data_IF_012034568933
#
_entry.id   IF_012034568933
#
_cell.length_a   1.000
_cell.length_b   1.000
_cell.length_c   1.000
_cell.angle_alpha   90.00
_cell.angle_beta   90.00
_cell.angle_gamma   90.00
#
_symmetry.space_group_name_H-M   'P 1'
#
loop_
_entity.id
_entity.type
_entity.pdbx_description
1 polymer ?
#
# COMPACT_ATOMS: atom_id res chain seq x y z
N UNK A 1 9.69 -3.26 -37.89
CA UNK A 1 9.17 -3.00 -37.93
C UNK A 1 8.90 -2.39 -36.47
N UNK A 2 8.56 -1.61 -35.53
CA UNK A 2 8.01 -1.58 -34.34
C UNK A 2 6.71 -1.51 -34.17
N UNK A 3 6.21 -2.94 -33.22
CA UNK A 3 5.26 -3.17 -33.24
C UNK A 3 4.34 -2.39 -31.97
N UNK A 4 3.37 -1.45 -32.01
CA UNK A 4 2.69 -0.62 -31.45
C UNK A 4 1.43 -1.26 -30.43
N UNK A 5 1.77 -2.41 -30.33
CA UNK A 5 0.13 -3.04 -30.10
C UNK A 5 0.94 -3.26 -28.55
N UNK A 6 1.49 -2.97 -27.79
CA UNK A 6 2.30 -3.25 -26.86
C UNK A 6 1.51 -1.78 -25.90
N UNK A 7 1.65 -0.53 -26.72
CA UNK A 7 1.37 0.95 -26.49
C UNK A 7 -0.20 0.70 -26.34
N UNK A 8 -1.13 0.28 -26.74
CA UNK A 8 -2.71 0.22 -26.51
C UNK A 8 -2.54 0.07 -25.26
N UNK A 9 -2.02 -1.59 -24.99
CA UNK A 9 -2.39 -2.00 -23.58
C UNK A 9 -2.41 -1.06 -22.27
N UNK A 10 -0.52 -0.98 -22.48
CA UNK A 10 -0.27 0.05 -21.44
C UNK A 10 -1.01 1.71 -21.20
N UNK A 11 -1.53 2.00 -22.46
CA UNK A 11 -2.43 3.52 -22.39
C UNK A 11 -3.18 2.71 -21.72
N UNK A 12 -3.91 2.12 -21.94
CA UNK A 12 -5.36 1.35 -21.68
C UNK A 12 -5.15 1.20 -20.29
N UNK A 13 -4.33 0.19 -19.46
CA UNK A 13 -4.07 0.11 -17.94
C UNK A 13 -3.81 1.34 -17.34
N UNK A 14 -3.06 2.11 -17.75
CA UNK A 14 -2.93 3.96 -16.95
C UNK A 14 -4.09 4.54 -17.26
N UNK A 15 -5.03 4.57 -18.21
CA UNK A 15 -5.94 5.07 -18.29
C UNK A 15 -6.91 4.44 -16.85
N UNK A 16 -6.94 3.46 -16.92
CA UNK A 16 -7.95 2.83 -15.67
C UNK A 16 -7.56 2.97 -14.47
N UNK A 17 -6.19 3.08 -14.43
CA UNK A 17 -5.37 3.34 -12.68
C UNK A 17 -5.67 4.49 -12.83
N UNK A 18 -5.69 5.44 -13.43
CA UNK A 18 -6.32 7.03 -13.68
C UNK A 18 -7.84 7.29 -12.84
N UNK A 19 -8.66 6.37 -13.70
CA UNK A 19 -9.98 6.51 -13.20
C UNK A 19 -10.47 6.04 -11.80
N UNK A 20 -9.48 4.80 -11.52
CA UNK A 20 -9.98 4.09 -10.28
C UNK A 20 -8.86 5.21 -8.68
N UNK A 21 -8.04 5.67 -9.31
CA UNK A 21 -6.79 6.61 -8.35
C UNK A 21 -7.68 7.75 -7.90
N UNK A 22 -8.14 8.27 -9.07
CA UNK A 22 -8.75 9.58 -9.08
C UNK A 22 -10.37 9.53 -8.50
N UNK A 23 -11.17 8.30 -9.10
CA UNK A 23 -12.47 8.23 -8.44
C UNK A 23 -12.18 7.86 -7.09
N UNK A 24 -11.12 7.11 -6.15
CA UNK A 24 -11.54 6.97 -5.22
C UNK A 24 -10.89 8.47 -4.16
N UNK A 25 -9.84 9.41 -4.74
CA UNK A 25 -9.60 10.46 -3.77
C UNK A 25 -10.57 10.94 -3.81
N UNK A 26 -11.77 11.55 -5.27
CA UNK A 26 -12.50 12.45 -5.09
C UNK A 26 -13.43 11.83 -4.27
N UNK A 27 -13.94 10.58 -3.97
CA UNK A 27 -14.52 9.73 -3.63
C UNK A 27 -14.63 9.84 -1.88
N UNK A 28 -12.95 9.70 -1.06
CA UNK A 28 -12.69 9.96 -0.01
C UNK A 28 -13.45 8.90 0.81
N UNK A 29 -13.28 9.03 2.52
CA UNK A 29 -14.03 8.60 3.47
C UNK A 29 -13.55 7.02 3.30
N UNK A 30 -14.46 6.22 3.56
CA UNK A 30 -14.39 4.99 3.42
C UNK A 30 -13.78 4.16 1.77
N UNK A 31 -14.44 4.77 0.94
CA UNK A 31 -14.12 4.38 -0.64
C UNK A 31 -13.00 4.40 -0.60
N UNK A 32 -11.63 5.33 -0.42
CA UNK A 32 -10.49 5.69 -0.45
C UNK A 32 -9.57 5.19 0.65
N UNK A 33 -10.27 4.72 1.69
CA UNK A 33 -9.49 3.99 2.91
C UNK A 33 -9.98 2.74 2.28
N UNK A 34 -10.69 1.55 1.62
CA UNK A 34 -10.83 0.90 0.92
C UNK A 34 -9.24 0.35 0.00
N UNK A 35 -9.62 1.32 -0.80
CA UNK A 35 -8.19 1.30 -1.96
C UNK A 35 -7.17 1.20 -0.90
N UNK A 36 -6.49 2.08 -0.30
CA UNK A 36 -5.66 2.20 0.39
C UNK A 36 -5.32 1.38 1.09
N UNK A 37 -6.25 0.23 2.15
CA UNK A 37 -5.88 -0.90 2.34
C UNK A 37 -5.49 -2.21 1.59
N UNK A 38 -6.28 -1.75 0.45
CA UNK A 38 -6.31 -3.26 -0.52
C UNK A 38 -4.66 -2.79 -1.49
N UNK A 39 -4.30 -1.85 -1.34
CA UNK A 39 -2.71 -0.95 -1.78
C UNK A 39 -1.75 -1.87 -1.37
N UNK A 40 -2.14 -1.50 0.37
CA UNK A 40 -0.76 -1.97 1.26
C UNK A 40 -0.85 -3.21 1.18
N UNK A 41 -1.94 -4.20 1.00
CA UNK A 41 -2.11 -5.78 0.92
C UNK A 41 -1.25 -5.92 -0.47
N UNK A 42 -1.68 -5.48 -1.79
CA UNK A 42 -0.82 -5.93 -2.92
C UNK A 42 0.47 -5.40 -2.69
N UNK A 43 1.00 -4.39 -2.26
CA UNK A 43 2.34 -4.34 -2.31
C UNK A 43 2.84 -5.09 -0.93
N UNK A 44 2.05 -5.38 0.29
CA UNK A 44 3.10 -6.13 1.04
C UNK A 44 3.05 -7.99 0.33
N UNK A 45 2.12 -8.23 -0.44
CA UNK A 45 2.02 -9.35 -1.20
C UNK A 45 3.53 -9.71 -2.05
N UNK A 46 3.70 -8.23 -2.99
CA UNK A 46 4.78 -8.27 -4.12
C UNK A 46 6.06 -8.30 -3.18
N UNK A 47 6.04 -7.27 -2.01
CA UNK A 47 7.33 -7.08 -1.48
C UNK A 47 7.73 -8.73 -1.25
N UNK A 48 7.11 -9.50 -1.07
CA UNK A 48 7.83 -10.72 -0.32
C UNK A 48 7.97 -11.56 -1.82
N UNK A 49 7.14 -11.83 -2.50
CA UNK A 49 7.39 -12.21 -3.84
C UNK A 49 8.55 -11.81 -4.04
N UNK A 50 9.23 -10.87 -4.52
CA UNK A 50 10.49 -10.16 -4.68
C UNK A 50 11.58 -10.59 -3.66
N UNK A 51 11.28 -10.54 -2.62
CA UNK A 51 12.30 -10.75 -1.77
C UNK A 51 12.82 -12.07 -1.14
N UNK A 52 11.93 -13.00 -1.50
CA UNK A 52 11.62 -14.32 -1.00
C UNK A 52 10.80 -15.44 -2.23
N UNK A 53 11.47 -15.31 -3.49
CA UNK A 53 10.46 -16.35 -4.68
C UNK A 53 10.40 -17.55 -4.82
N UNK A 54 11.50 -18.25 -3.85
CA UNK A 54 11.71 -19.89 -3.46
C UNK A 54 10.73 -20.11 -2.55
N UNK A 55 10.24 -19.33 -1.87
CA UNK A 55 9.26 -19.69 -0.61
C UNK A 55 7.52 -20.50 -1.23
N UNK A 56 7.40 -21.22 -0.05
CA UNK A 56 6.01 -21.98 -0.49
C UNK A 56 4.79 -20.99 -0.89
N UNK A 57 4.26 -21.24 -1.93
CA UNK A 57 2.61 -20.56 -1.91
C UNK A 57 2.08 -20.66 -0.52
N UNK A 58 1.48 -19.19 -0.13
CA UNK A 58 0.81 -19.20 0.72
C UNK A 58 1.13 -18.04 1.36
N UNK A 59 2.69 -17.93 1.75
CA UNK A 59 3.80 -16.28 2.88
C UNK A 59 3.40 -15.38 2.27
N UNK A 60 3.47 -15.27 0.91
CA UNK A 60 3.30 -13.91 0.23
C UNK A 60 1.80 -13.60 0.33
N UNK A 61 0.87 -14.55 0.26
CA UNK A 61 -0.70 -14.13 0.42
C UNK A 61 -1.03 -13.47 1.83
N UNK A 62 -0.42 -14.21 2.16
CA UNK A 62 -0.28 -13.78 4.34
C UNK A 62 0.27 -12.81 4.34
N UNK A 63 1.16 -12.13 3.73
CA UNK A 63 1.94 -10.92 4.02
C UNK A 63 1.27 -9.91 3.53
N UNK A 64 0.87 -10.21 2.24
CA UNK A 64 -0.18 -9.10 1.90
C UNK A 64 -1.55 -8.78 2.67
N UNK A 65 -2.03 -10.17 3.38
CA UNK A 65 -2.83 -10.33 3.90
C UNK A 65 -3.16 -9.44 5.21
N UNK A 66 -1.85 -9.62 6.00
CA UNK A 66 -1.04 -9.14 7.10
C UNK A 66 -1.31 -7.95 7.00
N UNK A 67 -0.77 -7.25 5.64
CA UNK A 67 -0.50 -5.67 5.29
C UNK A 67 -1.77 -4.55 5.54
N UNK A 68 -3.00 -5.21 4.90
CA UNK A 68 -3.82 -5.06 4.67
C UNK A 68 -4.79 -4.89 6.08
N UNK A 69 -4.69 -5.63 7.08
CA UNK A 69 -5.55 -6.00 8.16
C UNK A 69 -4.35 -4.89 9.32
N UNK A 70 -3.60 -5.01 8.91
CA UNK A 70 -2.56 -4.35 9.75
C UNK A 70 -3.24 -2.64 9.98
N UNK A 71 -3.18 -2.02 8.25
CA UNK A 71 -3.53 -0.94 7.88
C UNK A 71 -4.93 -0.53 8.17
N UNK A 72 -5.83 -1.90 8.16
CA UNK A 72 -7.32 -1.48 8.18
C UNK A 72 -7.22 -1.34 9.87
N UNK A 73 -6.88 -2.46 10.77
CA UNK A 73 -6.94 -1.92 12.13
C UNK A 73 -6.40 -0.75 12.47
N UNK A 74 -5.17 -0.41 12.64
CA UNK A 74 -4.51 0.21 12.89
C UNK A 74 -4.56 1.52 12.84
N UNK A 75 -5.08 2.20 11.83
CA UNK A 75 -5.75 3.56 11.01
C UNK A 75 -6.72 3.84 11.34
N UNK A 76 -8.36 2.76 11.01
CA UNK A 76 -9.37 3.13 11.47
C UNK A 76 -9.38 3.00 12.70
N UNK A 77 -9.11 2.02 13.04
CA UNK A 77 -9.49 2.30 15.10
C UNK A 77 -8.63 2.90 15.89
N UNK A 78 -7.69 2.50 15.79
CA UNK A 78 -6.45 3.20 16.95
C UNK A 78 -6.05 4.96 16.33
N UNK A 79 -5.79 6.14 17.30
CA UNK A 79 -6.25 7.35 17.32
C UNK A 79 -4.05 6.98 17.43
N UNK A 80 -3.38 8.51 16.57
CA UNK A 80 -1.87 8.82 17.17
C UNK A 80 -1.29 8.10 17.09
N UNK A 81 -0.21 7.68 17.91
CA UNK A 81 1.17 7.55 18.33
C UNK A 81 1.00 5.54 18.15
N UNK A 82 -0.20 4.74 18.79
CA UNK A 82 -0.89 3.65 18.77
C UNK A 82 -0.65 3.15 17.35
N UNK A 83 -1.47 3.64 16.56
CA UNK A 83 -1.42 3.32 14.84
C UNK A 83 -0.03 3.47 14.33
N UNK A 84 0.77 4.16 14.62
CA UNK A 84 1.92 4.12 14.32
C UNK A 84 2.90 3.22 14.36
N UNK A 85 3.05 3.03 15.90
CA UNK A 85 3.57 2.09 16.85
C UNK A 85 3.24 1.10 16.30
N UNK A 86 1.85 0.77 16.00
CA UNK A 86 1.96 -0.94 15.56
C UNK A 86 1.50 -1.05 14.62
N UNK A 87 1.62 -0.26 13.44
CA UNK A 87 2.44 -0.73 11.75
C UNK A 87 3.57 -0.85 12.34
N UNK A 88 4.50 -0.51 13.19
CA UNK A 88 5.92 -0.52 12.92
C UNK A 88 6.19 -1.51 13.46
N UNK A 89 5.99 -2.04 14.78
CA UNK A 89 5.90 -3.28 15.67
C UNK A 89 5.43 -4.23 14.31
N UNK A 90 4.41 -3.83 13.95
CA UNK A 90 3.83 -5.38 12.26
C UNK A 90 4.60 -5.21 11.50
N UNK A 91 5.37 -4.26 11.18
CA UNK A 91 6.67 -4.78 10.29
C UNK A 91 7.65 -5.20 10.24
N UNK A 92 8.20 -4.95 12.19
CA UNK A 92 9.21 -5.69 12.41
C UNK A 92 8.76 -7.22 12.63
N UNK A 93 7.76 -7.58 13.40
CA UNK A 93 7.08 -8.81 13.45
C UNK A 93 7.47 -9.78 11.75
N UNK A 94 7.12 -9.25 11.05
CA UNK A 94 7.06 -9.36 9.55
C UNK A 94 8.25 -9.41 9.31
N UNK A 95 9.38 -8.48 9.67
CA UNK A 95 10.46 -8.55 8.75
C UNK A 95 11.43 -10.12 9.62
N UNK A 96 11.12 -10.81 11.01
CA UNK A 96 11.18 -11.32 11.76
C UNK A 96 11.42 -12.78 10.68
N UNK A 97 9.73 -12.90 10.39
CA UNK A 97 9.88 -13.96 8.77
C UNK A 97 10.33 -14.12 7.95
N UNK A 98 11.12 -12.94 7.54
CA UNK A 98 12.22 -13.48 6.36
C UNK A 98 13.67 -14.01 6.56
N UNK A 99 13.65 -15.01 5.30
CA UNK A 99 14.57 -15.89 5.59
C UNK A 99 16.04 -14.87 5.77
N UNK A 100 16.35 -13.82 4.65
CA UNK A 100 17.51 -13.34 4.49
C UNK A 100 17.21 -11.82 4.34
N UNK A 101 17.77 -10.66 4.47
CA UNK A 101 17.72 -9.40 4.21
C UNK A 101 16.64 -8.74 4.93
N UNK A 102 16.17 -9.48 6.40
CA UNK A 102 14.93 -9.11 7.32
C UNK A 102 15.16 -7.38 7.55
N UNK A 103 16.05 -6.49 7.53
CA UNK A 103 16.26 -5.48 7.43
C UNK A 103 15.51 -4.26 6.75
N UNK A 104 15.94 -4.94 5.41
CA UNK A 104 15.48 -4.02 4.29
C UNK A 104 14.02 -4.27 4.10
N UNK A 105 13.60 -5.90 3.95
CA UNK A 105 11.68 -5.92 3.96
C UNK A 105 11.52 -4.85 5.26
N UNK A 106 11.90 -4.95 6.57
CA UNK A 106 11.50 -4.71 6.93
C UNK A 106 10.84 -2.99 6.87
N UNK A 107 11.91 -2.36 6.17
CA UNK A 107 12.06 -0.79 6.46
C UNK A 107 10.98 -0.70 5.22
N UNK A 108 11.26 -1.74 4.03
CA UNK A 108 10.15 -1.40 2.91
C UNK A 108 9.43 -1.85 3.29
N UNK A 109 8.55 -2.56 3.99
CA UNK A 109 7.24 -3.23 4.84
C UNK A 109 6.20 -1.83 5.36
N UNK A 110 7.20 -1.50 6.44
CA UNK A 110 7.03 -0.21 7.29
C UNK A 110 6.72 1.03 6.44
N UNK A 111 7.75 1.40 5.10
CA UNK A 111 7.55 2.54 4.71
C UNK A 111 5.87 2.04 3.53
N UNK A 112 5.75 0.70 3.48
CA UNK A 112 4.28 0.47 2.63
C UNK A 112 2.78 0.80 4.15
N UNK A 113 3.59 0.47 4.89
CA UNK A 113 2.34 0.47 6.24
C UNK A 113 1.71 2.34 6.70
N UNK A 114 3.24 2.81 6.42
CA UNK A 114 2.84 4.31 6.89
C UNK A 114 2.70 4.95 5.82
N UNK A 115 2.95 4.64 4.71
CA UNK A 115 2.12 5.62 3.37
C UNK A 115 0.87 5.36 3.55
N UNK A 116 0.47 4.23 3.57
CA UNK A 116 -0.67 4.01 3.51
C UNK A 116 -1.71 4.61 4.66
N UNK A 117 -1.50 4.01 5.87
CA UNK A 117 -1.58 4.97 6.77
C UNK A 117 -1.78 6.67 7.22
N UNK A 118 -0.87 7.45 6.49
CA UNK A 118 -0.17 9.01 6.15
C UNK A 118 -1.39 9.22 5.02
N UNK A 119 -1.52 8.40 4.34
CA UNK A 119 -2.72 8.83 2.51
C UNK A 119 -4.35 8.87 3.29
N UNK A 120 -4.73 7.89 4.01
CA UNK A 120 -5.44 8.02 4.73
C UNK A 120 -5.95 9.26 5.56
N UNK A 121 -5.15 8.97 6.44
CA UNK A 121 -5.04 10.61 7.47
C UNK A 121 -5.15 12.29 6.91
N UNK A 122 -4.70 12.00 6.02
CA UNK A 122 -4.31 13.12 4.79
C UNK A 122 -5.36 13.86 4.35
N UNK A 123 -5.90 12.40 3.86
CA UNK A 123 -7.44 12.58 2.60
C UNK A 123 -8.23 13.00 3.82
N UNK A 124 -8.45 12.51 5.09
CA UNK A 124 -9.74 12.67 5.56
C UNK A 124 -9.50 14.01 6.88
N UNK A 125 -8.10 14.39 7.06
CA UNK A 125 -7.98 15.35 7.87
C UNK A 125 -7.21 16.61 6.62
N UNK A 126 -6.62 17.03 6.37
CA UNK A 126 -6.67 17.85 4.79
C UNK A 126 -7.27 18.37 3.76
N UNK A 127 -8.44 16.97 3.59
CA UNK A 127 -9.37 17.23 2.44
C UNK A 127 -8.47 16.77 1.16
N UNK A 128 -9.61 16.95 -0.30
CA UNK A 128 -9.10 16.66 -1.26
C UNK A 128 -8.15 18.07 -1.93
N UNK A 129 -8.02 18.74 -1.58
CA UNK A 129 -7.66 20.02 -2.12
C UNK A 129 -6.18 19.85 -2.11
N UNK A 130 -5.78 19.68 -0.68
CA UNK A 130 -4.01 18.75 -0.25
C UNK A 130 -3.73 17.95 -1.09
N UNK A 131 -4.87 16.51 -0.88
CA UNK A 131 -4.74 15.22 -1.44
C UNK A 131 -4.35 15.85 -3.05
N UNK A 132 -4.77 16.41 -3.82
CA UNK A 132 -4.46 17.20 -5.05
C UNK A 132 -3.67 17.72 -5.40
N UNK A 133 -3.12 18.41 -4.15
CA UNK A 133 -1.38 19.08 -4.56
C UNK A 133 -0.49 18.52 -4.34
N UNK A 134 -0.70 17.30 -3.09
CA UNK A 134 0.65 16.56 -3.42
C UNK A 134 0.81 15.16 -4.43
N UNK A 135 -0.64 15.21 -4.86
CA UNK A 135 -0.53 14.12 -5.88
C UNK A 135 0.31 14.89 -7.37
N UNK A 136 -0.09 16.45 -7.29
CA UNK A 136 0.63 16.91 -8.74
C UNK A 136 2.07 17.83 -8.40
N UNK A 137 2.25 17.50 -7.40
CA UNK A 137 3.86 17.71 -7.06
C UNK A 137 5.05 17.29 -7.32
N UNK A 138 4.39 15.52 -6.61
CA UNK A 138 5.17 14.64 -7.20
C UNK A 138 5.40 14.28 -8.63
#
# INVERSE_FOLDING_TARGET
MSNFNDLKARVLSALVMVAIGAGAVWAGGWIFAALAVVLAGLMGWELWRMMAPADPYGRAEASGLVAALLVAIFTLYQPGWIGLGGLALGALVMAGRMPRDKLVFGLYYGLILWAAHGFILLREGMGLAFMLWLILIV
#
